data_IF_998519725601
#
_entry.id   IF_998519725601
#
_cell.length_a   1.000
_cell.length_b   1.000
_cell.length_c   1.000
_cell.angle_alpha   90.00
_cell.angle_beta   90.00
_cell.angle_gamma   90.00
#
_symmetry.space_group_name_H-M   'P 1'
#
loop_
_entity.id
_entity.type
_entity.pdbx_description
1 polymer ?
#
# COMPACT_ATOMS: atom_id res chain seq x y z
N UNK A 1 -42.12 28.82 17.89
CA UNK A 1 -41.44 27.90 16.71
C UNK A 1 -40.70 28.48 15.39
N UNK A 2 -39.06 28.86 15.45
CA UNK A 2 -38.38 28.69 14.88
C UNK A 2 -36.91 29.02 14.78
N UNK A 3 -36.23 28.20 16.07
CA UNK A 3 -34.78 27.95 16.75
C UNK A 3 -34.03 26.89 16.31
N UNK A 4 -35.18 25.86 15.85
CA UNK A 4 -34.55 24.18 16.05
C UNK A 4 -34.03 23.67 14.92
N UNK A 5 -33.25 24.50 13.84
CA UNK A 5 -33.22 24.44 12.15
C UNK A 5 -31.58 24.59 12.14
N UNK A 6 -30.64 24.61 13.11
CA UNK A 6 -29.70 25.39 12.92
C UNK A 6 -28.53 24.37 13.34
N UNK A 7 -29.45 23.62 14.37
CA UNK A 7 -27.93 22.25 14.57
C UNK A 7 -28.02 21.23 13.90
N UNK A 8 -28.68 20.75 12.61
CA UNK A 8 -28.71 19.60 11.86
C UNK A 8 -27.44 20.37 10.56
N UNK A 9 -26.73 21.32 10.77
CA UNK A 9 -25.65 21.48 9.91
C UNK A 9 -24.47 21.32 10.29
N UNK A 10 -23.93 20.77 11.17
CA UNK A 10 -22.58 20.25 11.82
C UNK A 10 -22.34 18.73 11.57
N UNK A 11 -23.73 18.17 11.33
CA UNK A 11 -23.25 16.49 10.93
C UNK A 11 -22.88 16.61 10.00
N UNK A 12 -22.66 16.96 9.18
CA UNK A 12 -21.78 16.81 7.65
C UNK A 12 -20.25 16.33 8.64
N UNK A 13 -19.27 16.13 9.70
CA UNK A 13 -18.69 15.55 9.97
C UNK A 13 -17.56 15.30 8.74
N UNK A 14 -17.05 15.53 8.37
CA UNK A 14 -15.60 15.27 7.17
C UNK A 14 -15.26 13.88 7.97
N UNK A 15 -15.54 12.93 6.91
CA UNK A 15 -14.39 12.07 6.97
C UNK A 15 -13.34 12.50 6.84
N UNK A 16 -12.36 12.70 7.68
CA UNK A 16 -10.74 13.11 7.65
C UNK A 16 -10.71 11.60 7.35
N UNK A 17 -10.49 11.16 6.05
CA UNK A 17 -9.76 10.23 5.31
C UNK A 17 -8.44 10.63 5.35
N UNK A 18 -7.31 9.69 6.45
CA UNK A 18 -5.85 10.41 6.51
C UNK A 18 -5.01 9.23 5.61
N UNK A 19 -3.98 10.07 5.73
CA UNK A 19 -2.95 9.27 4.69
C UNK A 19 -2.20 7.97 5.91
N UNK A 20 -2.16 6.81 5.16
CA UNK A 20 -1.49 5.95 6.18
C UNK A 20 -0.06 5.64 5.61
N UNK A 21 0.80 5.45 6.45
CA UNK A 21 2.34 5.38 7.02
C UNK A 21 2.57 3.43 7.02
N UNK A 22 3.26 3.47 5.70
CA UNK A 22 3.65 2.54 5.51
C UNK A 22 5.15 2.08 5.56
N UNK A 23 5.70 0.72 5.75
CA UNK A 23 6.94 0.49 5.64
C UNK A 23 6.72 -0.69 5.08
N UNK A 24 7.70 -0.86 3.80
CA UNK A 24 7.80 -2.19 2.57
C UNK A 24 9.63 -2.19 2.69
N UNK A 25 9.36 -3.50 2.34
CA UNK A 25 10.93 -4.19 2.65
C UNK A 25 10.98 -5.02 0.94
N UNK A 26 12.16 -5.20 0.27
CA UNK A 26 12.11 -5.67 -0.98
C UNK A 26 13.13 -6.76 -1.08
N UNK A 27 12.83 -8.19 -1.24
CA UNK A 27 14.07 -9.11 -0.63
C UNK A 27 14.83 -9.61 -2.45
N UNK A 28 15.73 -9.91 -2.60
CA UNK A 28 16.15 -10.94 -3.80
C UNK A 28 17.23 -12.02 -3.15
N UNK A 29 16.75 -13.14 -3.62
CA UNK A 29 17.95 -14.32 -3.12
C UNK A 29 17.96 -14.26 -1.40
N UNK A 30 17.12 -13.76 -0.57
CA UNK A 30 16.89 -13.45 0.35
C UNK A 30 17.87 -12.58 1.36
N UNK A 31 18.56 -11.83 0.80
CA UNK A 31 18.58 -10.21 0.49
C UNK A 31 18.14 -9.22 0.46
N UNK A 32 17.74 -8.24 1.75
CA UNK A 32 16.88 -7.48 1.70
C UNK A 32 17.80 -6.03 0.83
N UNK A 33 17.33 -5.83 -0.49
CA UNK A 33 17.73 -4.51 -1.17
C UNK A 33 17.22 -3.36 -0.99
N UNK A 34 15.86 -3.05 -0.68
CA UNK A 34 15.34 -1.93 -0.44
C UNK A 34 14.45 -2.10 0.96
N UNK A 35 14.23 -0.93 1.99
CA UNK A 35 13.37 -0.55 2.99
C UNK A 35 12.93 0.89 2.57
N UNK A 36 11.29 0.80 2.37
CA UNK A 36 10.98 2.16 2.47
C UNK A 36 9.76 2.29 3.46
N UNK A 37 9.87 3.80 4.24
CA UNK A 37 8.89 4.28 4.54
C UNK A 37 8.22 5.66 4.05
N UNK A 38 7.08 5.43 3.76
CA UNK A 38 6.54 6.36 2.84
C UNK A 38 4.62 6.28 3.59
N UNK A 39 4.31 7.70 2.98
CA UNK A 39 2.43 8.04 3.68
C UNK A 39 2.36 7.21 2.18
N UNK A 40 1.22 7.17 1.87
CA UNK A 40 -0.22 6.63 0.82
C UNK A 40 -1.30 7.22 1.07
N UNK A 41 -1.85 8.17 0.91
CA UNK A 41 -3.49 8.97 0.36
C UNK A 41 -4.04 7.99 0.10
N UNK A 42 -5.13 7.92 0.63
CA UNK A 42 -6.32 7.30 0.46
C UNK A 42 -7.08 7.36 -1.23
N UNK A 43 -7.59 5.95 -1.87
CA UNK A 43 -7.92 6.23 -3.30
C UNK A 43 -6.31 6.42 -4.02
N UNK A 44 -5.57 6.46 -3.05
CA UNK A 44 -4.04 6.65 -4.83
C UNK A 44 -3.18 5.59 -5.02
N UNK A 45 -2.80 5.77 -5.74
CA UNK A 45 -1.54 4.84 -6.27
C UNK A 45 0.05 5.56 -6.06
N UNK A 46 0.66 4.99 -5.35
CA UNK A 46 2.07 5.44 -4.52
C UNK A 46 2.89 4.29 -5.50
N UNK A 47 4.04 4.61 -5.99
CA UNK A 47 5.39 3.96 -6.54
C UNK A 47 6.56 4.10 -5.21
N UNK A 48 7.11 3.28 -4.84
CA UNK A 48 7.43 3.15 -3.26
C UNK A 48 8.95 3.10 -3.66
N UNK A 49 9.26 1.91 -4.52
CA UNK A 49 10.25 1.79 -4.91
C UNK A 49 10.74 1.09 -6.59
N UNK A 50 11.86 0.85 -6.92
CA UNK A 50 12.45 0.28 -8.19
C UNK A 50 13.64 -0.37 -7.53
N UNK A 51 13.67 -1.54 -7.60
CA UNK A 51 14.63 -2.59 -7.51
C UNK A 51 14.47 -3.77 -8.54
N UNK A 52 15.99 -4.38 -9.05
CA UNK A 52 16.23 -4.94 -10.36
C UNK A 52 15.87 -4.37 -11.61
N UNK A 53 15.10 -5.45 -11.95
CA UNK A 53 13.94 -5.14 -12.96
C UNK A 53 12.78 -4.98 -12.95
N UNK A 54 12.43 -4.03 -11.76
CA UNK A 54 10.93 -4.29 -11.17
C UNK A 54 10.57 -2.93 -10.10
N UNK A 55 9.06 -2.31 -10.91
CA UNK A 55 8.80 -1.27 -9.96
C UNK A 55 7.51 -2.01 -8.98
N UNK A 56 7.51 -1.06 -7.88
CA UNK A 56 6.23 -1.90 -7.30
C UNK A 56 5.66 -0.12 -6.92
N UNK A 57 4.12 -0.83 -6.49
CA UNK A 57 3.55 0.42 -6.21
C UNK A 57 2.88 -0.19 -5.19
N UNK A 58 2.01 0.88 -3.94
CA UNK A 58 0.98 0.06 -3.27
C UNK A 58 -0.16 1.31 -3.82
N UNK A 59 -1.41 0.67 -3.95
CA UNK A 59 -2.77 1.07 -4.05
C UNK A 59 -3.40 1.38 -2.92
N UNK A 60 -3.95 2.87 -1.99
CA UNK A 60 -4.70 2.33 -1.47
C UNK A 60 -6.07 2.50 -1.47
N UNK A 61 -6.87 1.49 -1.48
CA UNK A 61 -8.23 1.02 -2.28
C UNK A 61 -9.59 1.80 -0.86
N UNK A 62 -8.71 2.34 0.13
CA UNK A 62 -9.97 2.57 1.17
C UNK A 62 -9.86 1.95 2.12
N UNK A 63 -10.27 2.25 3.85
CA UNK A 63 -11.10 1.42 4.95
C UNK A 63 -10.13 0.63 4.89
N UNK A 64 -8.71 0.57 4.72
CA UNK A 64 -7.67 -0.33 5.19
C UNK A 64 -7.36 -1.14 3.66
N UNK A 65 -8.08 -1.55 2.81
CA UNK A 65 -7.43 -2.04 1.57
C UNK A 65 -6.77 -1.65 0.70
N UNK A 66 -5.84 -2.69 0.37
CA UNK A 66 -4.46 -2.37 -0.50
C UNK A 66 -4.30 -3.65 -1.13
N UNK A 67 -3.93 -2.48 -2.23
CA UNK A 67 -3.12 -3.57 -3.63
C UNK A 67 -1.67 -2.99 -4.31
N UNK A 68 -1.07 -4.11 -3.21
CA UNK A 68 0.57 -4.09 -3.84
C UNK A 68 0.32 -4.42 -5.53
N UNK A 69 1.09 -3.57 -6.17
CA UNK A 69 1.13 -3.82 -7.60
C UNK A 69 2.18 -3.52 -7.97
N UNK A 70 2.98 -4.79 -8.86
CA UNK A 70 4.47 -4.92 -9.37
C UNK A 70 4.29 -4.87 -11.01
N UNK A 71 5.24 -4.14 -11.19
CA UNK A 71 5.51 -4.39 -12.60
C UNK A 71 7.03 -4.98 -13.30
N UNK A 72 7.07 -5.67 -14.11
CA UNK A 72 8.26 -5.99 -14.52
C UNK A 72 8.78 -4.68 -15.88
N UNK A 73 9.34 -4.55 -15.49
CA UNK A 73 10.47 -3.58 -16.63
C UNK A 73 11.01 -3.96 -17.87
N UNK A 74 11.30 -5.13 -17.95
CA UNK A 74 11.88 -6.10 -18.96
C UNK A 74 10.88 -6.83 -19.64
N UNK A 75 9.16 -6.86 -19.29
CA UNK A 75 8.41 -7.58 -20.26
C UNK A 75 7.09 -7.54 -19.66
N UNK A 76 6.22 -6.99 -20.58
CA UNK A 76 4.41 -6.80 -20.29
C UNK A 76 3.97 -8.18 -19.27
N UNK A 77 4.66 -7.62 -18.01
CA UNK A 77 4.00 -8.75 -16.87
C UNK A 77 3.62 -7.84 -16.00
N UNK A 78 2.66 -7.65 -14.95
CA UNK A 78 1.90 -7.00 -13.84
C UNK A 78 1.53 -8.19 -13.09
N UNK A 79 2.06 -7.60 -11.80
CA UNK A 79 1.42 -9.32 -11.07
C UNK A 79 0.74 -8.24 -9.79
N UNK A 80 -0.55 -8.53 -9.09
CA UNK A 80 -1.16 -8.00 -7.88
C UNK A 80 -1.18 -9.06 -6.48
N UNK A 81 -1.54 -8.34 -5.53
CA UNK A 81 -1.95 -8.85 -4.16
C UNK A 81 -2.54 -8.05 -3.57
N UNK A 82 -3.86 -8.42 -2.98
CA UNK A 82 -4.80 -7.45 -2.60
C UNK A 82 -4.33 -7.73 -0.95
N UNK A 83 -4.60 -7.19 -0.23
CA UNK A 83 -5.01 -7.21 1.68
C UNK A 83 -5.59 -6.56 2.19
N UNK A 84 -5.82 -6.74 3.47
CA UNK A 84 -6.09 -5.33 4.22
C UNK A 84 -5.34 -5.42 5.19
N UNK A 85 -4.74 -3.95 5.35
CA UNK A 85 -3.84 -3.64 6.80
C UNK A 85 -4.61 -2.89 7.32
N UNK A 86 -4.96 -3.35 9.28
CA UNK A 86 -5.73 -3.10 10.21
C UNK A 86 -4.83 -2.78 11.15
N UNK A 87 -4.09 -3.57 11.53
CA UNK A 87 -3.19 -3.16 11.99
C UNK A 87 -1.51 -3.54 11.72
N UNK A 88 -0.83 -2.94 12.97
CA UNK A 88 0.84 -3.17 12.67
C UNK A 88 1.24 -4.97 11.89
N UNK A 89 0.36 -5.46 12.99
CA UNK A 89 0.99 -7.13 12.46
C UNK A 89 0.31 -8.04 11.04
N UNK A 90 -0.56 -6.83 10.70
CA UNK A 90 -0.85 -7.63 9.46
C UNK A 90 0.29 -7.22 8.39
N UNK A 91 0.09 -7.46 7.59
CA UNK A 91 1.15 -8.13 6.21
C UNK A 91 0.52 -8.05 4.87
N UNK A 92 0.76 -7.10 4.03
CA UNK A 92 1.02 -7.47 2.51
C UNK A 92 2.24 -7.76 1.61
N UNK A 93 2.39 -8.97 1.06
CA UNK A 93 2.76 -9.70 0.41
C UNK A 93 2.80 -10.16 -0.54
N UNK A 94 4.03 -10.06 -1.94
CA UNK A 94 3.96 -10.85 -2.83
C UNK A 94 5.14 -11.95 -2.86
N UNK A 95 5.17 -12.70 -3.54
CA UNK A 95 6.37 -13.34 -3.94
C UNK A 95 6.48 -13.88 -5.21
N UNK A 96 7.80 -13.85 -6.12
CA UNK A 96 7.94 -14.50 -6.91
C UNK A 96 8.93 -15.23 -6.73
N UNK A 97 8.86 -16.64 -6.92
CA UNK A 97 10.11 -17.76 -7.27
C UNK A 97 10.34 -18.34 -8.03
N UNK A 98 11.27 -18.21 -9.37
CA UNK A 98 11.70 -18.58 -10.58
C UNK A 98 13.04 -19.45 -10.20
N UNK A 99 13.55 -20.34 -10.84
CA UNK A 99 14.70 -20.89 -11.32
C UNK A 99 16.02 -20.14 -10.82
N UNK A 100 16.01 -18.90 -11.24
CA UNK A 100 16.97 -18.17 -11.51
C UNK A 100 17.26 -16.78 -10.15
N UNK A 101 15.64 -16.60 -9.74
CA UNK A 101 16.01 -15.68 -8.55
C UNK A 101 14.61 -16.16 -7.59
N UNK A 102 14.59 -15.49 -6.09
CA UNK A 102 13.45 -15.63 -5.06
C UNK A 102 13.28 -13.59 -5.78
N UNK A 103 12.34 -13.28 -5.66
CA UNK A 103 11.75 -12.18 -5.39
C UNK A 103 10.76 -11.92 -4.37
N UNK A 104 10.84 -11.16 -3.21
CA UNK A 104 9.71 -10.91 -2.26
C UNK A 104 9.51 -9.55 -1.85
N UNK A 105 8.44 -9.03 -1.93
CA UNK A 105 8.08 -7.54 -1.53
C UNK A 105 6.97 -7.78 -0.22
N UNK A 106 7.64 -7.01 0.70
CA UNK A 106 6.26 -7.40 1.98
C UNK A 106 6.18 -6.05 2.91
N UNK A 107 4.89 -5.02 3.24
CA UNK A 107 4.39 -3.96 3.40
C UNK A 107 3.84 -4.31 4.61
N UNK A 108 3.91 -3.59 5.79
CA UNK A 108 3.51 -3.61 6.96
C UNK A 108 2.64 -1.93 7.32
N UNK A 109 1.41 -1.58 8.10
CA UNK A 109 1.62 -0.04 8.71
C UNK A 109 3.07 0.14 9.51
N UNK A 110 3.51 1.63 9.02
CA UNK A 110 4.53 1.95 9.70
C UNK A 110 4.13 2.08 11.28
N UNK A 111 5.31 2.42 12.48
CA UNK A 111 4.94 2.17 13.85
C UNK A 111 5.33 3.70 14.10
#
# INVERSE_FOLDING_TARGET
MKKFVIALAMALTSNVVFAEELYCTVSVNMDTVAEVQFKVEPKTKTAYVIADDFSFYINNKGAGKFELEIFNLEGPSRSYAEGYLRTTEDTLSWTLWTRDYLLETRCVLAQ
#
